data_IF_265901197395
#
_entry.id   IF_265901197395
#
_cell.length_a   1.000
_cell.length_b   1.000
_cell.length_c   1.000
_cell.angle_alpha   90.00
_cell.angle_beta   90.00
_cell.angle_gamma   90.00
#
_symmetry.space_group_name_H-M   'P 1'
#
loop_
_entity.id
_entity.type
_entity.pdbx_description
1 polymer ?
#
# COMPACT_ATOMS: atom_id res chain seq x y z
N UNK A 1 -33.95 53.02 -17.48
CA UNK A 1 -34.77 52.99 -18.65
C UNK A 1 -34.52 53.84 -19.54
N UNK A 2 -33.78 54.66 -19.80
CA UNK A 2 -33.12 55.51 -20.81
C UNK A 2 -32.34 54.87 -21.51
N UNK A 3 -31.87 53.91 -21.21
CA UNK A 3 -31.25 53.00 -21.74
C UNK A 3 -31.46 51.65 -22.07
N UNK A 4 -32.74 51.46 -22.20
CA UNK A 4 -33.33 50.33 -22.46
C UNK A 4 -34.08 50.93 -23.72
N UNK A 5 -34.24 51.78 -24.01
CA UNK A 5 -35.23 52.53 -25.46
C UNK A 5 -34.05 52.83 -25.86
N UNK A 6 -32.89 52.75 -25.63
CA UNK A 6 -31.46 53.25 -26.89
C UNK A 6 -31.50 51.77 -27.03
N UNK A 7 -31.64 50.55 -26.70
CA UNK A 7 -30.95 48.94 -27.13
C UNK A 7 -31.95 48.96 -28.03
N UNK A 8 -33.22 49.23 -27.52
CA UNK A 8 -34.17 49.15 -29.19
C UNK A 8 -33.84 49.80 -30.55
N UNK A 9 -33.44 50.85 -30.37
CA UNK A 9 -33.26 52.31 -30.97
C UNK A 9 -34.39 53.64 -31.24
N UNK A 10 -35.18 53.72 -30.11
CA UNK A 10 -36.23 54.20 -29.67
C UNK A 10 -35.94 55.20 -28.94
N UNK A 11 -36.67 56.64 -29.47
CA UNK A 11 -37.06 57.50 -27.92
C UNK A 11 -37.67 57.20 -26.77
N UNK A 12 -37.25 58.03 -26.03
CA UNK A 12 -37.68 57.77 -24.26
C UNK A 12 -39.33 58.21 -24.76
N UNK A 13 -40.13 57.17 -24.62
CA UNK A 13 -41.55 57.72 -24.33
C UNK A 13 -42.24 56.58 -25.97
N UNK A 14 -41.70 55.86 -26.68
CA UNK A 14 -42.33 55.16 -27.68
C UNK A 14 -43.28 54.03 -26.96
N UNK A 15 -44.14 54.20 -27.65
CA UNK A 15 -45.17 53.31 -27.80
C UNK A 15 -45.29 51.77 -27.68
N UNK A 16 -46.25 51.29 -26.99
CA UNK A 16 -46.70 49.87 -27.33
C UNK A 16 -46.41 49.34 -28.53
N UNK A 17 -46.67 49.71 -29.38
CA UNK A 17 -46.94 49.06 -30.69
C UNK A 17 -45.03 49.51 -31.38
N UNK A 18 -44.55 50.68 -30.53
CA UNK A 18 -43.56 50.85 -31.02
C UNK A 18 -42.27 49.92 -30.97
N UNK A 19 -42.37 49.70 -29.47
CA UNK A 19 -41.61 48.88 -28.23
C UNK A 19 -41.77 47.38 -29.53
N UNK A 20 -42.90 46.92 -29.66
CA UNK A 20 -43.36 45.80 -30.50
C UNK A 20 -42.60 45.34 -31.82
N UNK A 21 -43.32 46.39 -32.45
CA UNK A 21 -42.14 46.67 -33.80
C UNK A 21 -40.78 46.56 -33.73
N UNK A 22 -40.24 47.46 -32.90
CA UNK A 22 -38.30 47.12 -33.02
C UNK A 22 -38.08 46.13 -32.41
N UNK A 23 -38.73 45.29 -31.07
CA UNK A 23 -38.51 44.00 -31.23
C UNK A 23 -38.19 43.10 -32.38
N UNK A 24 -39.38 42.66 -33.12
CA UNK A 24 -39.50 42.03 -34.05
C UNK A 24 -38.73 41.99 -35.16
N UNK A 25 -38.66 43.37 -35.86
CA UNK A 25 -37.37 43.78 -36.21
C UNK A 25 -36.04 43.63 -35.90
N UNK A 26 -35.72 43.65 -34.44
CA UNK A 26 -34.23 43.53 -34.40
C UNK A 26 -34.23 41.79 -33.73
N UNK A 27 -35.50 41.19 -33.57
CA UNK A 27 -35.42 39.69 -33.16
C UNK A 27 -34.98 38.81 -34.30
N UNK A 28 -35.02 39.32 -35.34
CA UNK A 28 -35.01 38.92 -36.92
C UNK A 28 -33.68 38.94 -37.00
N UNK A 29 -32.94 40.23 -36.84
CA UNK A 29 -31.87 40.54 -37.48
C UNK A 29 -30.96 40.47 -37.09
N UNK A 30 -30.80 39.41 -35.68
CA UNK A 30 -30.12 39.61 -34.45
C UNK A 30 -30.44 38.00 -33.93
N UNK A 31 -30.71 37.69 -34.72
CA UNK A 31 -31.40 35.51 -34.59
C UNK A 31 -29.90 35.06 -34.59
N UNK A 32 -29.36 34.49 -33.43
CA UNK A 32 -28.38 33.99 -33.19
C UNK A 32 -27.98 32.87 -33.97
N UNK A 33 -29.09 31.95 -34.42
CA UNK A 33 -29.21 30.98 -35.24
C UNK A 33 -29.10 30.98 -36.65
N UNK A 34 -29.60 32.14 -37.11
CA UNK A 34 -29.52 32.80 -38.92
C UNK A 34 -28.05 33.14 -38.66
N UNK A 35 -27.41 33.92 -37.59
CA UNK A 35 -26.08 34.57 -37.51
C UNK A 35 -25.16 33.58 -37.03
N UNK A 36 -25.34 32.44 -37.41
CA UNK A 36 -24.42 31.01 -37.07
C UNK A 36 -23.72 31.08 -35.58
N UNK A 37 -24.27 31.65 -34.72
CA UNK A 37 -24.03 31.70 -33.32
C UNK A 37 -22.62 32.52 -32.89
N UNK A 38 -22.59 33.48 -33.51
CA UNK A 38 -21.35 34.33 -33.19
C UNK A 38 -21.57 35.40 -31.89
N UNK A 39 -20.83 35.05 -30.73
CA UNK A 39 -20.83 35.70 -29.40
C UNK A 39 -21.80 37.23 -29.51
N UNK A 40 -21.01 37.46 -30.51
CA UNK A 40 -21.70 39.21 -31.15
C UNK A 40 -23.50 39.62 -31.03
N UNK A 41 -23.96 38.73 -32.10
CA UNK A 41 -25.49 38.23 -31.92
C UNK A 41 -25.99 37.98 -30.87
N UNK A 42 -25.42 36.83 -29.80
CA UNK A 42 -25.55 35.75 -28.90
C UNK A 42 -25.94 37.30 -27.56
N UNK A 43 -24.66 38.01 -27.47
CA UNK A 43 -25.20 38.88 -26.43
C UNK A 43 -25.85 39.86 -27.22
N UNK A 44 -26.19 40.22 -28.00
CA UNK A 44 -27.06 41.68 -28.24
C UNK A 44 -28.32 41.21 -28.40
N UNK A 45 -28.75 39.89 -29.11
CA UNK A 45 -30.00 39.40 -28.89
C UNK A 45 -30.25 39.32 -27.50
N UNK A 46 -29.85 38.97 -26.63
CA UNK A 46 -30.46 38.81 -25.53
C UNK A 46 -30.38 40.29 -24.51
N UNK A 47 -29.21 41.26 -25.03
CA UNK A 47 -29.88 42.61 -24.31
C UNK A 47 -30.89 42.72 -24.91
N UNK A 48 -31.39 42.77 -26.45
CA UNK A 48 -32.99 43.42 -26.66
C UNK A 48 -33.67 42.69 -26.29
N UNK A 49 -33.80 41.26 -26.01
CA UNK A 49 -34.79 40.55 -25.08
C UNK A 49 -35.09 40.88 -24.23
N UNK A 50 -34.04 41.17 -23.01
CA UNK A 50 -33.82 41.95 -21.54
C UNK A 50 -34.51 43.87 -21.52
N UNK A 51 -34.25 44.39 -22.89
CA UNK A 51 -34.70 45.73 -23.13
C UNK A 51 -36.18 45.76 -23.39
N UNK A 52 -36.90 44.43 -24.11
CA UNK A 52 -38.20 44.43 -24.56
C UNK A 52 -38.63 44.19 -23.19
N UNK A 53 -38.53 42.70 -22.83
CA UNK A 53 -39.35 42.17 -21.68
C UNK A 53 -39.19 43.33 -20.38
N UNK A 54 -38.48 44.06 -20.51
CA UNK A 54 -38.14 45.12 -19.11
C UNK A 54 -39.88 46.55 -19.27
N UNK A 55 -39.78 46.89 -20.48
CA UNK A 55 -40.38 47.68 -21.06
C UNK A 55 -42.18 47.61 -21.37
N UNK A 56 -42.22 46.26 -21.71
CA UNK A 56 -43.67 45.56 -22.47
C UNK A 56 -43.94 45.41 -20.54
N UNK A 57 -43.33 45.18 -19.63
CA UNK A 57 -44.02 44.70 -18.21
C UNK A 57 -44.14 46.35 -17.86
N UNK A 58 -44.01 47.69 -18.38
CA UNK A 58 -44.34 48.68 -17.83
C UNK A 58 -45.38 49.15 -17.77
N UNK A 59 -46.62 48.41 -18.69
CA UNK A 59 -47.99 48.39 -17.97
C UNK A 59 -48.27 46.89 -17.73
N UNK A 60 -47.86 46.41 -16.81
CA UNK A 60 -48.67 45.18 -16.08
C UNK A 60 -48.41 45.46 -14.68
N UNK A 61 -48.71 46.29 -14.27
CA UNK A 61 -48.45 45.85 -12.51
C UNK A 61 -50.45 46.29 -12.25
N UNK A 62 -50.94 45.38 -12.30
CA UNK A 62 -52.59 45.10 -12.14
C UNK A 62 -52.22 43.76 -12.09
N UNK A 63 -52.31 42.90 -10.55
CA UNK A 63 -52.21 41.76 -9.61
C UNK A 63 -53.40 40.91 -10.40
N UNK A 64 -53.08 39.86 -11.36
CA UNK A 64 -54.06 38.72 -11.35
C UNK A 64 -53.80 37.91 -10.75
N UNK A 65 -54.29 37.61 -8.99
CA UNK A 65 -54.46 36.74 -7.99
C UNK A 65 -55.91 36.06 -8.57
N UNK A 66 -55.66 34.49 -9.18
CA UNK A 66 -56.41 33.90 -9.58
C UNK A 66 -57.10 33.05 -8.46
N UNK A 67 -58.25 33.31 -8.65
CA UNK A 67 -59.20 32.69 -7.87
C UNK A 67 -58.49 31.20 -7.52
N UNK A 68 -58.67 30.23 -6.24
CA UNK A 68 -58.50 28.91 -6.05
C UNK A 68 -59.42 28.03 -7.15
N UNK A 69 -60.62 28.25 -7.34
CA UNK A 69 -62.22 28.22 -8.42
C UNK A 69 -61.40 27.77 -9.71
N UNK A 70 -60.81 28.40 -9.87
CA UNK A 70 -60.20 28.43 -11.81
C UNK A 70 -58.42 27.82 -11.90
N UNK A 71 -57.90 27.33 -11.15
CA UNK A 71 -56.71 26.78 -10.94
C UNK A 71 -56.63 25.05 -11.56
N UNK A 72 -56.00 24.64 -12.14
CA UNK A 72 -55.79 23.32 -12.70
C UNK A 72 -55.35 22.48 -10.97
N UNK A 73 -55.94 21.22 -10.81
CA UNK A 73 -55.80 20.33 -9.52
C UNK A 73 -53.59 20.78 -9.22
N UNK A 74 -53.36 20.57 -10.46
CA UNK A 74 -51.48 20.39 -9.79
C UNK A 74 -51.37 21.88 -9.40
N UNK A 75 -52.01 22.90 -9.59
CA UNK A 75 -51.55 24.26 -9.30
C UNK A 75 -52.17 24.79 -7.65
N UNK A 76 -53.82 23.85 -7.20
CA UNK A 76 -53.74 24.10 -6.74
C UNK A 76 -52.99 23.06 -5.13
N UNK A 77 -52.27 22.40 -5.66
CA UNK A 77 -51.59 21.56 -4.61
C UNK A 77 -50.42 22.78 -3.87
N UNK A 78 -50.42 24.10 -4.70
CA UNK A 78 -48.67 24.62 -4.29
C UNK A 78 -49.96 25.98 -4.08
N UNK A 79 -50.95 25.91 -3.61
CA UNK A 79 -51.80 27.19 -3.35
C UNK A 79 -51.99 27.68 -2.15
N UNK A 80 -51.71 28.07 -1.24
CA UNK A 80 -52.61 28.42 0.20
C UNK A 80 -53.21 29.47 0.34
N UNK A 81 -54.61 28.85 0.81
CA UNK A 81 -55.73 30.52 0.63
C UNK A 81 -56.35 30.29 -0.75
N UNK A 82 -57.04 31.45 -0.33
CA UNK A 82 -58.59 31.39 -1.40
C UNK A 82 -58.01 32.07 -3.06
N UNK A 83 -56.46 32.76 -3.32
CA UNK A 83 -55.90 33.22 -4.22
C UNK A 83 -54.70 32.61 -4.83
N UNK A 84 -54.27 32.40 -5.50
CA UNK A 84 -52.94 31.97 -6.30
C UNK A 84 -52.34 33.62 -7.19
N UNK A 85 -50.96 33.69 -6.64
CA UNK A 85 -50.01 34.76 -7.21
C UNK A 85 -49.27 33.63 -7.63
N UNK A 86 -48.80 33.79 -8.62
CA UNK A 86 -47.30 33.52 -9.43
C UNK A 86 -46.25 34.34 -8.71
N UNK A 87 -45.88 35.46 -7.69
CA UNK A 87 -45.25 35.54 -7.53
C UNK A 87 -45.06 34.95 -6.16
N UNK A 88 -46.00 34.92 -5.55
CA UNK A 88 -45.97 33.56 -3.86
C UNK A 88 -45.35 32.83 -4.38
N UNK A 89 -45.65 32.40 -5.48
CA UNK A 89 -45.48 30.57 -5.35
C UNK A 89 -43.96 30.52 -5.92
N UNK A 90 -43.53 31.49 -6.75
CA UNK A 90 -42.17 31.75 -6.64
C UNK A 90 -41.13 31.94 -6.04
N UNK A 91 -41.73 32.90 -4.91
CA UNK A 91 -41.00 33.56 -4.19
C UNK A 91 -40.90 32.18 -3.25
N UNK A 92 -41.78 31.47 -2.61
CA UNK A 92 -41.76 30.24 -2.18
C UNK A 92 -40.78 28.71 -1.88
N UNK A 93 -40.86 28.97 -3.72
CA UNK A 93 -40.47 27.85 -4.60
C UNK A 93 -38.73 28.19 -4.36
N UNK A 94 -38.54 29.02 -4.45
CA UNK A 94 -36.86 29.85 -4.91
C UNK A 94 -36.54 29.81 -3.40
N UNK A 95 -37.24 30.29 -2.31
CA UNK A 95 -36.69 29.41 -0.84
C UNK A 95 -36.83 28.17 -0.68
N UNK A 96 -37.97 27.43 -0.70
CA UNK A 96 -37.75 26.07 -0.64
C UNK A 96 -36.48 25.43 -1.06
N UNK A 97 -36.12 25.86 -3.05
CA UNK A 97 -34.91 25.54 -3.30
C UNK A 97 -33.86 25.59 -2.76
N UNK A 98 -33.91 26.92 -2.35
CA UNK A 98 -32.46 27.72 -1.68
C UNK A 98 -32.21 26.75 -0.44
N UNK A 99 -33.70 26.48 0.07
CA UNK A 99 -32.89 25.98 2.02
C UNK A 99 -32.81 24.25 0.82
N UNK A 100 -33.29 23.53 0.39
CA UNK A 100 -32.98 22.16 -0.23
C UNK A 100 -31.28 22.21 -0.46
N UNK A 101 -31.08 23.16 -1.36
CA UNK A 101 -29.40 23.60 -1.76
C UNK A 101 -28.71 23.55 -0.83
N UNK A 102 -28.80 24.28 0.17
CA UNK A 102 -28.27 24.64 1.63
C UNK A 102 -28.00 22.99 2.12
N UNK A 103 -28.76 22.34 2.23
CA UNK A 103 -29.44 20.73 3.13
C UNK A 103 -28.64 20.21 2.48
N UNK A 104 -28.89 19.73 0.86
CA UNK A 104 -28.07 19.25 -0.03
C UNK A 104 -27.03 19.26 0.14
N UNK A 105 -25.98 20.44 -0.14
CA UNK A 105 -24.52 20.87 -0.45
C UNK A 105 -23.81 20.11 0.97
N UNK A 106 -24.50 20.57 2.22
CA UNK A 106 -24.32 20.34 2.78
C UNK A 106 -23.95 18.96 3.42
N UNK A 107 -25.41 17.80 2.91
CA UNK A 107 -24.55 16.68 2.88
C UNK A 107 -23.87 16.15 2.07
N UNK A 108 -24.32 16.65 0.65
CA UNK A 108 -23.05 15.98 -0.19
C UNK A 108 -21.86 16.10 0.27
N UNK A 109 -21.41 17.42 0.75
CA UNK A 109 -20.09 18.07 1.35
C UNK A 109 -20.00 17.09 1.92
N UNK A 110 -20.84 16.77 2.89
CA UNK A 110 -20.71 15.84 4.49
C UNK A 110 -19.89 14.70 4.27
N UNK A 111 -20.88 13.91 2.82
CA UNK A 111 -20.23 12.75 2.19
C UNK A 111 -18.77 12.26 1.48
N UNK A 112 -19.09 13.68 0.49
CA UNK A 112 -17.68 13.86 0.06
C UNK A 112 -16.50 14.23 0.76
N UNK A 113 -16.70 15.07 1.91
CA UNK A 113 -15.45 14.66 2.77
C UNK A 113 -15.44 13.33 3.29
N UNK A 114 -16.32 12.55 3.95
CA UNK A 114 -16.35 11.51 4.74
C UNK A 114 -15.34 10.46 3.37
N UNK A 115 -16.00 10.18 2.18
CA UNK A 115 -15.22 9.45 1.66
C UNK A 115 -14.14 9.74 0.73
N UNK A 116 -13.84 11.25 1.06
CA UNK A 116 -11.97 11.24 1.29
C UNK A 116 -11.44 11.19 2.29
N UNK A 117 -11.87 11.33 3.58
CA UNK A 117 -11.41 11.50 4.91
C UNK A 117 -11.45 9.68 5.13
N UNK A 118 -12.05 8.76 4.58
CA UNK A 118 -11.55 7.08 4.50
C UNK A 118 -10.66 7.30 3.33
N UNK A 119 -10.59 7.55 2.61
CA UNK A 119 -8.99 7.60 1.35
C UNK A 119 -7.87 7.43 2.36
N UNK A 120 -8.13 8.76 3.02
CA UNK A 120 -6.76 9.21 3.61
C UNK A 120 -6.25 8.69 4.75
N UNK A 121 -7.43 8.12 5.39
CA UNK A 121 -7.33 7.37 6.42
C UNK A 121 -6.19 6.21 6.11
N UNK A 122 -6.91 5.45 4.80
CA UNK A 122 -6.39 4.23 4.02
C UNK A 122 -4.52 4.06 3.67
N UNK A 123 -4.57 5.50 3.31
CA UNK A 123 -3.44 6.00 2.76
C UNK A 123 -2.37 5.83 4.09
N UNK A 124 -2.94 7.09 5.00
CA UNK A 124 -1.64 7.14 6.70
C UNK A 124 -1.57 5.62 6.89
N UNK A 125 -2.73 4.78 7.14
CA UNK A 125 -2.32 2.98 7.50
C UNK A 125 -1.62 2.34 6.71
N UNK A 126 -1.65 2.34 4.97
CA UNK A 126 -0.63 2.04 4.65
C UNK A 126 0.84 2.32 4.92
N UNK A 127 1.06 3.71 4.94
CA UNK A 127 2.57 4.34 5.32
C UNK A 127 2.79 3.46 6.26
N UNK A 128 2.06 4.12 7.28
CA UNK A 128 2.70 3.16 9.30
C UNK A 128 2.58 1.53 8.46
N UNK A 129 2.05 0.55 7.45
CA UNK A 129 2.46 -0.82 7.36
C UNK A 129 3.53 -0.48 6.74
N UNK A 130 4.23 -0.32 5.70
CA UNK A 130 5.67 0.49 4.97
C UNK A 130 6.50 0.64 6.01
N UNK A 131 6.02 1.59 7.32
CA UNK A 131 7.23 1.84 8.12
C UNK A 131 7.31 0.58 8.73
N UNK A 132 6.37 -0.12 9.41
CA UNK A 132 6.78 -1.70 9.81
C UNK A 132 7.22 -2.57 9.22
N UNK A 133 7.08 -2.92 8.20
CA UNK A 133 7.76 -3.61 6.97
C UNK A 133 8.83 -3.21 7.00
N UNK A 134 9.48 -2.22 7.12
CA UNK A 134 10.84 -1.67 7.07
C UNK A 134 11.64 -1.95 8.24
N UNK A 135 10.49 -1.66 9.39
CA UNK A 135 11.50 -2.16 10.83
C UNK A 135 11.75 -3.65 10.89
N UNK A 136 10.84 -4.94 10.55
CA UNK A 136 10.86 -6.17 10.29
C UNK A 136 12.00 -6.54 9.45
N UNK A 137 12.12 -5.69 8.15
CA UNK A 137 13.45 -6.32 7.16
C UNK A 137 14.38 -6.23 7.89
N UNK A 138 14.20 -4.53 8.68
CA UNK A 138 16.02 -4.35 9.33
C UNK A 138 16.58 -6.02 10.62
N UNK A 139 15.19 -6.18 11.17
CA UNK A 139 15.09 -7.18 12.16
C UNK A 139 15.88 -8.61 11.62
N UNK A 140 15.03 -9.19 10.19
CA UNK A 140 15.84 -10.00 9.42
C UNK A 140 16.93 -9.57 8.69
N UNK A 141 17.76 -8.84 8.22
CA UNK A 141 19.44 -8.46 8.56
C UNK A 141 20.23 -8.60 9.48
N UNK A 142 19.33 -8.40 10.67
CA UNK A 142 20.19 -8.50 11.97
C UNK A 142 20.30 -10.13 12.20
N UNK A 143 19.11 -10.79 12.21
CA UNK A 143 19.03 -12.31 12.20
C UNK A 143 19.97 -12.92 11.38
N UNK A 144 19.92 -12.65 10.25
CA UNK A 144 20.52 -13.34 9.37
C UNK A 144 22.53 -12.82 9.22
N UNK A 145 22.39 -11.44 9.90
CA UNK A 145 24.21 -11.30 10.47
C UNK A 145 25.05 -12.03 11.92
N UNK A 146 23.90 -12.46 12.83
CA UNK A 146 23.67 -12.85 13.78
C UNK A 146 23.81 -14.72 13.24
N UNK A 147 23.56 -15.11 12.34
CA UNK A 147 22.66 -16.51 12.17
C UNK A 147 24.40 -16.92 11.67
N UNK A 148 24.85 -16.24 10.65
CA UNK A 148 25.93 -16.35 9.76
C UNK A 148 27.09 -16.12 11.04
N UNK A 149 27.88 -15.07 11.67
CA UNK A 149 28.27 -15.20 12.19
C UNK A 149 28.74 -16.52 13.14
N UNK A 150 26.93 -17.04 14.14
CA UNK A 150 27.01 -18.40 15.27
C UNK A 150 27.86 -19.28 14.20
N UNK A 151 27.08 -19.35 12.68
CA UNK A 151 27.57 -20.89 11.90
C UNK A 151 29.28 -20.77 11.71
N UNK A 152 29.54 -19.72 10.95
CA UNK A 152 30.98 -19.18 10.82
C UNK A 152 32.06 -19.97 11.68
N UNK A 153 31.82 -19.86 13.40
CA UNK A 153 32.18 -20.43 14.52
C UNK A 153 32.54 -21.90 14.29
N UNK A 154 31.00 -22.24 14.32
CA UNK A 154 30.92 -24.21 13.93
C UNK A 154 31.82 -24.40 12.55
N UNK A 155 32.12 -23.46 11.77
CA UNK A 155 32.86 -23.80 10.25
C UNK A 155 33.81 -23.45 10.41
N UNK A 156 34.45 -22.88 11.24
CA UNK A 156 36.10 -22.55 11.52
C UNK A 156 36.25 -24.36 11.94
N UNK A 157 35.83 -24.41 13.36
CA UNK A 157 35.80 -25.49 14.19
C UNK A 157 36.23 -26.52 13.50
N UNK A 158 34.91 -26.75 12.60
CA UNK A 158 35.14 -28.22 12.01
C UNK A 158 35.57 -28.09 10.54
N UNK A 159 35.86 -26.91 10.37
CA UNK A 159 37.27 -27.02 9.41
C UNK A 159 38.47 -27.03 9.61
N UNK A 160 39.06 -26.82 10.68
CA UNK A 160 40.52 -27.02 11.66
C UNK A 160 40.14 -28.68 11.80
N UNK A 161 39.34 -28.95 12.48
CA UNK A 161 39.27 -30.28 12.99
C UNK A 161 39.87 -30.93 11.54
N UNK A 162 38.95 -30.82 10.51
CA UNK A 162 38.86 -31.29 9.06
C UNK A 162 40.28 -31.50 8.24
N UNK A 163 40.85 -30.30 8.01
CA UNK A 163 42.49 -30.46 7.76
C UNK A 163 43.47 -31.31 8.67
N UNK A 164 42.84 -31.07 10.04
CA UNK A 164 44.11 -31.63 10.77
C UNK A 164 44.10 -32.95 11.07
N UNK A 165 43.08 -33.65 10.63
CA UNK A 165 42.54 -35.19 10.78
C UNK A 165 43.54 -36.17 10.94
N UNK A 166 44.60 -36.42 10.10
CA UNK A 166 45.42 -37.10 9.85
C UNK A 166 46.70 -36.16 10.29
N UNK A 167 46.84 -35.17 10.90
CA UNK A 167 47.96 -34.94 11.75
C UNK A 167 48.52 -35.79 12.51
N UNK A 168 49.79 -36.31 13.19
CA UNK A 168 49.93 -37.55 14.24
C UNK A 168 50.08 -36.48 15.02
N UNK A 169 49.43 -36.31 16.22
CA UNK A 169 49.44 -35.39 17.41
C UNK A 169 48.39 -35.68 18.19
N UNK A 170 48.99 -35.82 19.69
CA UNK A 170 48.12 -36.94 20.63
C UNK A 170 47.11 -35.86 20.80
N UNK A 171 47.17 -34.33 20.42
CA UNK A 171 45.96 -33.46 20.35
C UNK A 171 45.08 -33.61 19.15
N UNK A 172 44.95 -33.99 17.96
CA UNK A 172 44.36 -33.60 17.06
C UNK A 172 42.62 -33.94 17.16
N UNK A 173 42.56 -33.85 17.86
CA UNK A 173 40.89 -33.99 18.05
C UNK A 173 40.55 -32.33 19.01
N UNK A 174 41.78 -32.05 19.39
CA UNK A 174 41.51 -30.80 20.41
C UNK A 174 41.94 -29.71 20.46
N UNK A 175 40.94 -28.29 20.30
CA UNK A 175 41.61 -27.24 20.25
C UNK A 175 42.37 -26.41 21.97
N UNK A 176 43.77 -25.81 22.07
CA UNK A 176 44.20 -25.76 23.21
C UNK A 176 43.72 -24.34 23.49
N UNK A 177 43.52 -23.61 24.26
CA UNK A 177 43.61 -22.21 24.25
C UNK A 177 44.35 -21.90 25.48
N UNK A 178 44.84 -20.96 25.52
CA UNK A 178 45.98 -20.56 26.92
C UNK A 178 47.26 -21.25 26.64
N UNK A 179 47.88 -20.73 27.87
CA UNK A 179 49.04 -21.43 27.53
C UNK A 179 49.59 -21.73 29.71
N UNK A 180 50.28 -23.03 30.16
CA UNK A 180 50.57 -23.09 31.28
C UNK A 180 48.86 -23.93 32.49
N UNK A 181 49.32 -23.22 33.31
CA UNK A 181 47.67 -23.99 34.56
C UNK A 181 46.69 -23.22 33.91
N UNK A 182 46.69 -22.20 33.19
CA UNK A 182 45.27 -21.53 32.79
C UNK A 182 44.81 -21.90 31.58
N UNK A 183 45.62 -23.36 30.91
CA UNK A 183 45.12 -24.05 29.08
C UNK A 183 43.78 -25.23 29.80
N UNK A 184 42.99 -24.83 28.73
CA UNK A 184 41.59 -25.47 28.70
C UNK A 184 41.64 -25.56 27.19
N UNK A 185 41.00 -27.40 26.93
CA UNK A 185 40.71 -28.08 25.70
C UNK A 185 39.73 -27.75 25.26
N UNK A 186 39.36 -27.16 23.97
CA UNK A 186 37.93 -28.11 23.54
C UNK A 186 38.11 -29.06 22.34
N UNK A 187 37.31 -30.17 22.60
CA UNK A 187 37.02 -30.70 21.38
C UNK A 187 35.79 -30.76 20.33
N UNK A 188 36.25 -30.12 19.35
CA UNK A 188 35.28 -29.52 18.25
C UNK A 188 34.31 -30.78 18.28
N UNK A 189 34.70 -31.62 17.90
CA UNK A 189 33.57 -32.43 17.54
C UNK A 189 32.27 -32.73 18.91
N UNK A 190 32.78 -32.48 19.94
CA UNK A 190 31.67 -32.53 20.95
C UNK A 190 30.42 -31.54 20.65
N UNK A 191 30.71 -30.90 19.87
CA UNK A 191 29.50 -29.91 19.32
C UNK A 191 28.94 -30.41 18.18
N UNK A 192 29.43 -31.42 17.34
CA UNK A 192 28.77 -32.21 16.32
C UNK A 192 27.09 -32.16 16.16
N UNK A 193 26.65 -32.21 17.36
CA UNK A 193 25.14 -32.31 18.04
C UNK A 193 24.16 -30.90 17.57
N UNK A 194 24.95 -30.07 17.25
CA UNK A 194 24.51 -28.80 17.71
C UNK A 194 24.00 -28.74 16.32
N UNK A 195 22.68 -28.26 16.21
CA UNK A 195 22.26 -27.68 14.76
C UNK A 195 21.72 -26.56 14.98
N UNK A 196 21.62 -25.32 13.87
CA UNK A 196 21.12 -24.05 13.78
C UNK A 196 20.11 -23.91 12.73
N UNK A 197 18.94 -24.52 13.38
CA UNK A 197 17.78 -23.91 12.31
C UNK A 197 17.67 -22.25 12.03
N UNK A 198 16.91 -21.97 10.65
CA UNK A 198 17.39 -20.52 10.35
C UNK A 198 15.69 -20.49 10.34
N UNK A 199 14.90 -19.21 11.25
CA UNK A 199 13.77 -18.89 11.42
C UNK A 199 13.08 -17.80 11.75
N UNK A 200 13.33 -16.92 10.64
CA UNK A 200 13.39 -15.02 10.80
C UNK A 200 12.12 -14.57 11.13
N UNK A 201 12.05 -13.27 11.18
CA UNK A 201 10.31 -12.68 12.06
C UNK A 201 9.37 -12.33 10.67
N UNK A 202 8.54 -12.53 11.02
CA UNK A 202 7.04 -12.78 9.76
C UNK A 202 6.36 -11.88 10.51
N UNK A 203 6.00 -11.78 11.63
CA UNK A 203 4.67 -11.52 12.27
C UNK A 203 4.33 -9.86 11.48
N UNK A 204 4.87 -9.22 11.22
CA UNK A 204 4.17 -7.78 10.62
C UNK A 204 4.31 -8.16 9.29
N UNK A 205 3.99 -8.72 7.88
CA UNK A 205 4.34 -9.12 7.20
C UNK A 205 2.93 -9.83 6.91
N UNK A 206 2.83 -11.37 7.84
CA UNK A 206 1.53 -12.12 8.04
C UNK A 206 0.28 -11.14 8.41
N UNK A 207 0.26 -10.30 9.30
CA UNK A 207 -0.23 -9.32 9.46
C UNK A 207 -1.12 -8.63 8.49
N UNK A 208 0.09 -7.75 8.00
CA UNK A 208 -0.25 -6.72 6.22
C UNK A 208 -0.77 -7.64 5.50
N UNK A 209 -0.58 -8.74 5.26
CA UNK A 209 -1.21 -10.05 4.49
C UNK A 209 -2.59 -10.06 4.96
N UNK A 210 -2.79 -10.39 6.11
CA UNK A 210 -4.14 -10.89 6.60
C UNK A 210 -5.16 -9.55 6.41
N UNK A 211 -4.99 -8.33 7.00
CA UNK A 211 -5.62 -7.31 6.87
C UNK A 211 -5.75 -6.71 5.49
N UNK A 212 -5.34 -7.19 4.65
CA UNK A 212 -5.89 -7.04 3.03
C UNK A 212 -5.03 -5.73 2.97
N UNK A 213 -4.33 -5.04 3.42
CA UNK A 213 -3.14 -3.44 2.99
C UNK A 213 -2.34 -3.77 2.43
N UNK A 214 -1.90 -5.07 2.02
CA UNK A 214 -1.11 -5.81 1.18
C UNK A 214 -1.47 -5.04 -0.29
N UNK A 215 -2.93 -5.03 -0.72
CA UNK A 215 -3.58 -5.20 -2.07
C UNK A 215 -3.22 -3.54 -2.53
N UNK A 216 -2.76 -2.64 -1.82
CA UNK A 216 -1.77 -1.13 -1.56
C UNK A 216 -0.91 -0.66 -1.43
N UNK A 217 -0.17 -1.67 -1.73
CA UNK A 217 1.47 -1.83 -1.72
C UNK A 217 2.04 -1.69 -3.67
N UNK A 218 2.94 -1.07 -3.98
CA UNK A 218 3.23 -1.25 -5.11
C UNK A 218 3.37 -2.80 -5.45
N UNK A 219 3.26 -3.31 -7.00
CA UNK A 219 3.09 -4.66 -7.62
C UNK A 219 4.32 -5.11 -7.20
N UNK A 220 5.60 -4.37 -6.90
CA UNK A 220 7.05 -4.91 -7.34
C UNK A 220 7.38 -4.98 -6.04
N UNK A 221 6.90 -4.44 -4.90
CA UNK A 221 7.17 -4.05 -3.49
C UNK A 221 6.46 -5.82 -3.11
N UNK A 222 5.38 -5.63 -3.65
CA UNK A 222 4.16 -7.30 -3.00
C UNK A 222 5.34 -8.37 -3.48
N UNK A 223 5.86 -8.13 -5.21
CA UNK A 223 6.60 -9.49 -5.37
C UNK A 223 8.05 -9.64 -4.39
N UNK A 224 8.78 -8.88 -4.12
CA UNK A 224 10.00 -9.19 -3.94
C UNK A 224 9.60 -9.66 -1.73
N UNK A 225 8.44 -8.60 -1.15
CA UNK A 225 8.13 -9.48 0.01
C UNK A 225 7.95 -10.58 -0.09
N UNK A 226 6.76 -10.94 -0.86
CA UNK A 226 6.45 -12.65 -1.07
C UNK A 226 7.64 -13.58 -1.14
N UNK A 227 8.68 -12.91 -2.34
CA UNK A 227 9.72 -13.85 -2.07
C UNK A 227 10.46 -13.95 -0.68
N UNK A 228 10.48 -12.47 -0.15
CA UNK A 228 11.26 -12.90 1.41
C UNK A 228 10.60 -13.59 2.13
N UNK A 229 9.48 -13.48 2.66
CA UNK A 229 8.60 -14.15 3.48
C UNK A 229 8.45 -15.43 3.25
N UNK A 230 7.95 -16.04 2.43
CA UNK A 230 7.28 -17.21 1.69
C UNK A 230 7.65 -17.73 0.16
N UNK A 231 8.73 -16.86 0.02
CA UNK A 231 9.27 -18.00 -1.49
C UNK A 231 10.10 -18.83 -1.50
N UNK A 232 10.48 -19.45 -2.80
CA UNK A 232 10.90 -20.31 -2.51
C UNK A 232 12.59 -20.67 -1.89
N UNK A 233 12.93 -19.62 -2.11
CA UNK A 233 14.65 -19.08 -1.74
C UNK A 233 14.30 -19.30 0.26
N UNK A 234 13.06 -18.94 0.74
CA UNK A 234 13.59 -19.27 2.26
C UNK A 234 13.29 -20.32 2.44
N UNK A 235 12.26 -21.14 1.68
CA UNK A 235 12.20 -22.13 1.96
C UNK A 235 13.34 -23.31 2.32
N UNK A 236 14.27 -23.19 0.76
CA UNK A 236 15.49 -24.00 0.70
C UNK A 236 16.42 -23.40 1.75
N UNK A 237 16.22 -22.34 2.66
CA UNK A 237 17.18 -21.94 3.39
C UNK A 237 16.81 -22.47 4.92
N UNK A 238 15.43 -22.44 5.19
CA UNK A 238 15.04 -22.96 5.72
C UNK A 238 14.97 -24.89 5.85
N UNK A 239 14.67 -25.38 4.85
CA UNK A 239 15.13 -27.08 4.66
C UNK A 239 16.70 -27.09 4.98
N UNK A 240 17.68 -26.85 4.35
CA UNK A 240 19.59 -26.62 4.05
C UNK A 240 19.24 -26.52 5.81
N UNK A 241 19.11 -25.62 6.68
CA UNK A 241 19.62 -25.25 7.91
C UNK A 241 19.25 -25.95 8.87
N UNK A 242 18.07 -26.21 8.74
CA UNK A 242 17.46 -27.76 9.66
C UNK A 242 17.97 -29.03 9.04
N UNK A 243 16.69 -29.56 8.28
CA UNK A 243 16.52 -30.82 7.79
C UNK A 243 17.87 -31.82 7.14
N UNK A 244 18.74 -30.69 5.82
CA UNK A 244 19.93 -32.00 5.47
C UNK A 244 20.71 -31.32 6.70
N UNK A 245 21.29 -30.38 7.78
CA UNK A 245 21.66 -30.30 8.83
C UNK A 245 21.39 -31.52 9.55
N UNK A 246 20.45 -31.80 10.31
CA UNK A 246 19.86 -33.09 10.85
C UNK A 246 20.12 -34.22 10.46
N UNK A 247 19.76 -34.49 9.02
CA UNK A 247 20.22 -35.69 8.34
C UNK A 247 21.77 -36.22 8.53
N UNK A 248 22.68 -34.81 8.55
CA UNK A 248 24.53 -34.99 8.76
C UNK A 248 24.31 -35.74 10.04
N UNK A 249 23.98 -34.83 11.24
CA UNK A 249 23.78 -35.02 12.67
C UNK A 249 23.40 -36.43 12.78
N UNK A 250 22.74 -36.50 12.31
CA UNK A 250 21.90 -38.04 12.72
C UNK A 250 22.66 -39.34 12.14
N UNK A 251 23.55 -38.97 11.00
CA UNK A 251 24.39 -39.72 10.46
C UNK A 251 25.83 -40.20 11.18
N UNK A 252 26.24 -38.47 12.18
CA UNK A 252 27.03 -39.31 13.59
C UNK A 252 26.63 -39.75 14.20
N UNK A 253 25.22 -39.78 15.05
CA UNK A 253 24.76 -40.00 16.41
C UNK A 253 24.70 -41.89 15.59
N UNK A 254 24.46 -42.38 14.44
CA UNK A 254 24.18 -43.46 14.06
C UNK A 254 25.52 -43.83 13.86
N UNK A 255 26.39 -43.60 13.97
CA UNK A 255 28.27 -43.86 13.88
C UNK A 255 28.47 -44.27 14.64
N UNK A 256 28.15 -43.54 16.04
CA UNK A 256 28.32 -43.56 17.30
C UNK A 256 27.78 -44.63 18.09
N UNK A 257 26.25 -44.78 17.93
CA UNK A 257 25.32 -45.78 18.08
C UNK A 257 25.86 -47.52 17.78
N UNK A 258 25.62 -46.98 16.05
CA UNK A 258 26.06 -48.69 15.64
C UNK A 258 27.56 -49.25 15.97
N UNK A 259 28.21 -48.31 15.35
CA UNK A 259 30.17 -48.52 15.62
C UNK A 259 31.21 -48.42 16.46
N UNK A 260 30.64 -47.32 16.89
CA UNK A 260 31.89 -46.78 18.03
C UNK A 260 31.26 -47.48 19.47
N UNK A 261 30.44 -47.21 19.75
CA UNK A 261 29.77 -48.19 21.17
C UNK A 261 30.07 -49.75 21.00
N UNK A 262 30.43 -50.41 20.15
CA UNK A 262 30.64 -51.92 19.92
C UNK A 262 32.56 -51.54 20.46
N UNK A 263 32.95 -51.20 19.65
CA UNK A 263 34.27 -50.92 19.31
C UNK A 263 35.28 -50.59 20.31
N UNK A 264 34.94 -49.47 20.91
CA UNK A 264 35.37 -48.30 22.05
C UNK A 264 34.90 -48.66 23.04
N UNK A 265 33.71 -48.94 23.40
CA UNK A 265 32.78 -49.28 24.40
C UNK A 265 32.34 -47.57 25.15
N UNK A 266 32.77 -46.10 24.45
CA UNK A 266 32.42 -45.42 25.12
C UNK A 266 31.45 -44.72 24.12
N UNK A 267 30.83 -43.46 24.92
CA UNK A 267 29.76 -42.58 24.01
C UNK A 267 29.63 -41.67 24.73
N UNK A 268 30.64 -40.76 25.20
CA UNK A 268 30.99 -39.93 26.24
C UNK A 268 31.76 -38.68 25.27
N UNK A 269 30.80 -38.55 24.16
CA UNK A 269 31.39 -37.60 23.00
C UNK A 269 31.67 -36.16 23.56
N UNK A 270 30.59 -35.35 24.29
CA UNK A 270 30.77 -34.51 25.37
C UNK A 270 31.87 -34.06 25.93
N UNK A 271 32.76 -35.28 26.29
CA UNK A 271 33.99 -35.07 26.83
C UNK A 271 35.12 -34.68 26.26
N UNK A 272 36.47 -33.98 26.41
CA UNK A 272 38.19 -33.69 25.77
C UNK A 272 38.21 -35.22 25.52
N UNK A 273 38.09 -35.96 27.02
CA UNK A 273 38.97 -37.31 27.68
C UNK A 273 38.73 -38.47 26.46
N UNK A 274 37.11 -38.16 26.02
CA UNK A 274 37.14 -39.30 24.87
C UNK A 274 37.19 -39.16 23.66
N UNK A 275 37.49 -38.14 22.94
CA UNK A 275 38.48 -37.46 21.70
C UNK A 275 40.07 -37.67 21.98
N UNK A 276 40.40 -37.52 23.18
CA UNK A 276 41.80 -37.80 23.29
C UNK A 276 42.33 -39.37 23.47
N UNK A 277 41.36 -40.14 24.15
CA UNK A 277 41.57 -41.82 24.60
C UNK A 277 41.28 -42.59 23.41
N UNK A 278 40.39 -42.12 22.35
CA UNK A 278 40.33 -42.60 21.16
C UNK A 278 40.71 -42.14 20.08
N UNK A 279 41.45 -41.20 19.97
CA UNK A 279 42.17 -40.48 18.80
C UNK A 279 42.65 -41.61 17.62
N UNK A 280 43.59 -42.75 18.08
CA UNK A 280 44.08 -43.40 16.36
C UNK A 280 42.78 -44.36 16.20
N UNK A 281 41.47 -44.68 16.42
CA UNK A 281 40.31 -45.39 16.36
C UNK A 281 39.88 -44.16 15.35
N UNK A 282 39.61 -43.20 15.64
CA UNK A 282 38.81 -41.82 15.15
C UNK A 282 39.52 -41.35 14.00
N UNK A 283 41.17 -41.34 13.99
CA UNK A 283 41.47 -40.91 12.64
C UNK A 283 40.85 -42.39 11.37
N UNK A 284 41.16 -43.60 11.93
CA UNK A 284 40.56 -44.25 10.75
C UNK A 284 39.47 -44.38 10.47
N UNK A 285 38.64 -43.56 11.20
CA UNK A 285 36.88 -43.87 10.62
C UNK A 285 36.96 -43.00 9.71
N UNK A 286 37.42 -42.90 8.53
CA UNK A 286 37.01 -42.11 6.74
C UNK A 286 35.70 -41.97 6.46
N UNK A 287 34.56 -42.57 7.57
CA UNK A 287 33.36 -41.93 7.18
C UNK A 287 33.06 -41.27 7.87
N UNK A 288 33.47 -40.84 9.15
CA UNK A 288 33.25 -39.71 9.92
C UNK A 288 34.14 -38.44 9.34
N UNK A 289 34.90 -38.21 8.78
CA UNK A 289 36.16 -37.80 8.02
C UNK A 289 34.63 -36.77 6.68
N UNK A 290 34.24 -38.05 6.36
CA UNK A 290 33.21 -37.44 5.15
C UNK A 290 32.28 -36.72 5.22
N UNK A 291 31.95 -37.36 6.90
CA UNK A 291 30.08 -36.89 7.09
C UNK A 291 30.36 -35.02 7.79
N UNK A 292 32.03 -34.95 8.10
CA UNK A 292 32.39 -33.46 8.24
C UNK A 292 32.27 -32.65 7.00
N UNK A 293 33.08 -33.22 6.15
CA UNK A 293 32.78 -32.46 4.71
C UNK A 293 31.85 -32.47 4.13
N UNK A 294 30.58 -33.15 4.37
CA UNK A 294 29.32 -33.31 3.80
C UNK A 294 28.41 -31.94 4.51
N UNK A 295 28.95 -31.99 6.13
CA UNK A 295 28.20 -30.50 7.03
C UNK A 295 29.10 -29.18 6.84
N UNK A 296 30.26 -29.52 6.23
CA UNK A 296 30.76 -28.21 5.74
C UNK A 296 30.77 -27.45 4.80
N UNK A 297 30.34 -28.33 3.55
CA UNK A 297 29.46 -28.19 2.69
C UNK A 297 28.10 -27.31 2.49
N UNK A 298 27.36 -28.21 3.58
CA UNK A 298 25.92 -27.65 3.85
C UNK A 298 26.08 -26.23 4.29
N UNK A 299 26.94 -26.39 5.09
CA UNK A 299 27.39 -24.82 6.31
C UNK A 299 27.54 -23.61 4.90
N UNK A 300 28.30 -24.03 3.62
CA UNK A 300 28.72 -23.09 2.43
C UNK A 300 27.58 -23.04 1.71
N UNK A 301 26.60 -23.88 1.64
CA UNK A 301 25.27 -23.63 0.68
C UNK A 301 24.33 -22.83 1.51
N UNK A 302 24.46 -22.90 2.72
CA UNK A 302 23.42 -22.21 3.66
C UNK A 302 23.74 -20.50 3.63
N UNK A 303 25.47 -20.11 3.73
CA UNK A 303 25.67 -19.12 4.11
C UNK A 303 25.40 -18.58 2.37
N UNK A 304 25.87 -19.02 1.59
CA UNK A 304 25.93 -18.99 -0.05
C UNK A 304 24.15 -17.83 -0.17
N UNK A 305 23.62 -18.85 0.02
CA UNK A 305 21.91 -18.03 0.23
C UNK A 305 21.54 -17.54 1.24
N UNK A 306 22.17 -17.26 2.17
CA UNK A 306 21.76 -16.11 2.87
C UNK A 306 22.53 -15.01 2.50
N UNK A 307 23.90 -15.00 1.80
CA UNK A 307 23.93 -13.72 1.22
C UNK A 307 23.28 -13.25 0.14
N UNK A 308 22.81 -13.83 -0.82
CA UNK A 308 21.39 -14.03 -1.59
C UNK A 308 20.16 -13.29 -0.81
N UNK A 309 19.77 -13.97 -0.10
CA UNK A 309 18.68 -13.35 0.45
C UNK A 309 18.88 -12.07 1.51
N UNK A 310 20.02 -11.98 2.01
CA UNK A 310 20.00 -10.78 2.62
C UNK A 310 20.48 -9.51 1.41
N UNK A 311 20.77 -10.15 -0.03
CA UNK A 311 21.03 -8.72 -0.94
C UNK A 311 19.25 -8.62 -1.35
N UNK A 312 18.60 -9.12 -1.32
CA UNK A 312 16.92 -8.93 -1.50
C UNK A 312 16.26 -8.74 -0.30
N UNK A 313 16.49 -8.96 0.74
CA UNK A 313 16.17 -7.57 2.20
C UNK A 313 16.72 -6.38 1.57
N UNK A 314 17.66 -5.71 1.73
CA UNK A 314 18.34 -4.87 0.80
C UNK A 314 17.95 -4.19 0.25
N UNK A 315 17.67 -4.76 -1.25
CA UNK A 315 16.66 -4.43 -1.79
C UNK A 315 15.73 -3.84 -1.63
N UNK A 316 14.58 -4.78 -1.38
CA UNK A 316 13.61 -4.15 -0.35
C UNK A 316 13.06 -3.17 0.39
N UNK A 317 14.11 -3.08 1.25
CA UNK A 317 14.48 -1.92 2.17
C UNK A 317 14.44 -0.71 1.34
N UNK A 318 15.31 -0.07 0.55
CA UNK A 318 15.62 0.19 -0.94
C UNK A 318 14.62 0.87 -1.23
N UNK A 319 14.08 -0.14 -2.25
CA UNK A 319 12.06 -0.13 -2.57
C UNK A 319 11.50 0.62 -2.21
N UNK A 320 10.97 0.43 -1.00
CA UNK A 320 10.54 0.63 0.35
C UNK A 320 10.75 2.40 0.73
N UNK A 321 12.15 2.61 0.54
CA UNK A 321 12.72 4.33 1.37
C UNK A 321 11.87 4.92 0.58
N UNK A 322 12.10 4.84 -1.36
CA UNK A 322 12.09 4.76 -2.06
C UNK A 322 10.34 5.56 -2.20
N UNK A 323 9.56 4.60 -2.30
CA UNK A 323 8.57 4.35 -1.95
C UNK A 323 7.96 5.57 -0.90
N UNK A 324 8.31 5.14 0.15
CA UNK A 324 7.76 5.67 1.35
C UNK A 324 8.17 7.49 1.37
N UNK A 325 9.50 7.98 0.46
CA UNK A 325 9.82 8.79 0.47
C UNK A 325 8.84 9.87 -1.02
N UNK A 326 8.68 9.39 -1.82
CA UNK A 326 7.84 9.40 -2.86
C UNK A 326 6.46 10.07 -2.13
N UNK A 327 5.96 9.31 -1.20
CA UNK A 327 4.59 9.22 -0.96
C UNK A 327 4.46 10.35 0.51
N UNK A 328 5.51 10.53 0.53
CA UNK A 328 5.91 11.92 1.76
C UNK A 328 5.96 13.71 1.13
N UNK A 329 6.09 13.47 -0.23
CA UNK A 329 6.08 14.64 -1.01
C UNK A 329 4.95 14.96 -1.61
N UNK A 330 4.14 13.92 -1.66
CA UNK A 330 2.78 13.72 -2.62
C UNK A 330 2.11 14.87 -1.99
N UNK A 331 1.34 16.14 -2.67
CA UNK A 331 0.40 16.64 -2.45
C UNK A 331 -0.79 16.39 -2.91
N UNK A 332 -1.50 15.33 -2.80
CA UNK A 332 -3.14 15.23 -2.88
C UNK A 332 -4.46 16.51 -2.47
N UNK A 333 -4.66 16.94 -4.54
CA UNK A 333 -4.97 17.92 -4.87
C UNK A 333 -6.48 17.53 -5.22
N UNK A 334 -7.36 18.19 -4.45
CA UNK A 334 -9.22 17.35 -4.36
C UNK A 334 -9.76 18.17 -5.50
N UNK A 335 -9.91 17.42 -6.18
CA UNK A 335 -10.71 18.27 -7.39
C UNK A 335 -12.44 17.71 -7.72
N UNK A 336 -13.23 18.44 -8.19
CA UNK A 336 -14.86 18.00 -8.41
C UNK A 336 -14.81 17.66 -10.04
N UNK A 337 -15.44 16.28 -10.46
CA UNK A 337 -16.10 15.85 -11.24
C UNK A 337 -17.42 15.77 -11.26
N UNK A 338 -18.09 16.45 -11.91
CA UNK A 338 -19.51 16.41 -11.84
C UNK A 338 -19.93 16.04 -13.70
N UNK A 339 -20.29 14.80 -13.41
CA UNK A 339 -20.80 14.18 -15.28
C UNK A 339 -22.31 14.93 -14.60
N UNK A 340 -22.81 15.35 -15.48
CA UNK A 340 -23.98 15.81 -15.64
C UNK A 340 -24.79 15.57 -16.80
N UNK A 341 -24.00 14.05 -17.46
CA UNK A 341 -25.21 13.17 -18.23
C UNK A 341 -26.32 12.74 -17.71
N UNK A 342 -26.29 12.48 -15.98
CA UNK A 342 -27.43 12.34 -15.67
C UNK A 342 -29.06 13.44 -15.77
N UNK A 343 -28.76 14.62 -16.18
CA UNK A 343 -29.46 15.85 -16.91
C UNK A 343 -30.15 15.39 -18.32
N UNK A 344 -29.55 14.14 -19.16
CA UNK A 344 -30.19 14.08 -20.33
C UNK A 344 -31.10 12.78 -19.85
N UNK A 345 -32.32 13.07 -19.28
CA UNK A 345 -33.52 12.38 -19.54
C UNK A 345 -34.35 12.59 -20.48
N UNK A 346 -34.44 10.81 -21.14
CA UNK A 346 -34.97 11.21 -22.31
C UNK A 346 -36.67 11.43 -22.34
#
# INVERSE_FOLDING_TARGET
MKAKYKTLGLKKGASQEEIQEAYDRLSKELDPVINNNETFFVEQFAKVKVAYSALMTKKKQDEEEIPVKELNWFLKLFTIGDKFSFRDFFDRAKKMFIEFMAIFFGVFLSLAVDQKRENSNHRDDNINNMKKLKVELQDILLYIDEHVGNLSIYHEFFTNQYYSWEEDSDSVFLIIYGEGEDAFAIAPLSLYEEVMPFDPPEVTYNSVQLDGTFRFLDDTLEHELTKIYSGSDLFFIKENAYKVDQSIVDDFVARISNKWVLDIGSTETQYNEFWFDNREYIQKDYYMKNNLRRRLKNFDNVTGQLAEHRARVEGAQHLLDSILTAKEKEIEIIYWVVDLDFLKLE
#
